data_IF_697434738456
#
_entry.id   IF_697434738456
#
_cell.length_a   1.000
_cell.length_b   1.000
_cell.length_c   1.000
_cell.angle_alpha   90.00
_cell.angle_beta   90.00
_cell.angle_gamma   90.00
#
_symmetry.space_group_name_H-M   'P 1'
#
loop_
_entity.id
_entity.type
_entity.pdbx_description
1 polymer ?
#
# COMPACT_ATOMS: atom_id res chain seq x y z
N UNK A 1 -11.69 15.85 -9.90
CA UNK A 1 -12.26 14.81 -10.57
C UNK A 1 -13.29 14.77 -9.95
N UNK A 2 -14.48 14.65 -10.67
CA UNK A 2 -15.91 14.06 -10.54
C UNK A 2 -15.98 12.67 -10.48
N UNK A 3 -16.48 12.16 -8.83
CA UNK A 3 -16.60 10.82 -8.96
C UNK A 3 -18.37 10.46 -8.46
N UNK A 4 -18.83 9.78 -9.70
CA UNK A 4 -20.50 9.09 -10.21
C UNK A 4 -20.48 8.26 -8.90
N UNK A 5 -21.76 8.60 -8.12
CA UNK A 5 -21.92 7.37 -7.26
C UNK A 5 -22.12 5.86 -7.68
N UNK A 6 -22.85 6.21 -8.80
CA UNK A 6 -23.61 5.15 -9.76
C UNK A 6 -22.25 4.38 -10.65
N UNK A 7 -21.46 5.13 -11.17
CA UNK A 7 -20.11 4.73 -11.36
C UNK A 7 -19.40 4.68 -10.26
N UNK A 8 -18.43 4.00 -9.60
CA UNK A 8 -17.79 3.83 -8.85
C UNK A 8 -16.37 3.79 -9.46
N UNK A 9 -15.63 4.65 -8.97
CA UNK A 9 -14.07 4.55 -10.08
C UNK A 9 -13.13 3.70 -8.77
N UNK A 10 -12.52 2.88 -9.67
CA UNK A 10 -11.16 1.56 -8.78
C UNK A 10 -10.45 3.03 -7.96
N UNK A 11 -9.75 2.93 -7.25
CA UNK A 11 -8.56 3.58 -6.42
C UNK A 11 -7.73 2.91 -6.13
N UNK A 12 -6.68 2.48 -6.27
CA UNK A 12 -5.42 1.82 -5.55
C UNK A 12 -4.40 2.46 -4.48
N UNK A 13 -3.98 2.68 -4.16
CA UNK A 13 -3.74 2.93 -3.10
C UNK A 13 -1.88 2.45 -3.15
N UNK A 14 -1.01 2.75 -3.22
CA UNK A 14 0.69 2.13 -3.16
C UNK A 14 1.59 2.92 -1.95
N UNK A 15 2.05 1.85 -1.33
CA UNK A 15 2.54 2.14 -0.26
C UNK A 15 4.11 1.74 -0.20
N UNK A 16 4.89 2.21 -0.19
CA UNK A 16 7.13 1.47 0.17
C UNK A 16 6.89 1.48 0.98
N UNK A 17 7.63 0.13 1.66
CA UNK A 17 8.33 -0.08 3.22
C UNK A 17 9.67 -0.12 3.16
N UNK A 18 9.67 0.24 4.29
CA UNK A 18 11.49 -0.21 4.57
C UNK A 18 11.77 0.47 6.04
N UNK A 19 11.78 -0.72 6.58
CA UNK A 19 12.03 -0.66 7.92
C UNK A 19 11.39 0.35 8.97
N UNK A 20 10.25 0.35 8.66
CA UNK A 20 9.06 1.63 9.41
C UNK A 20 7.90 0.95 10.37
N UNK A 21 8.47 -0.01 11.14
CA UNK A 21 7.33 -0.58 11.66
C UNK A 21 6.50 -0.19 12.68
N UNK A 22 7.36 1.24 13.10
CA UNK A 22 6.76 1.95 14.30
C UNK A 22 5.05 3.18 14.14
N UNK A 23 5.59 3.50 13.39
CA UNK A 23 3.90 3.89 12.71
C UNK A 23 2.97 3.72 11.42
N UNK A 24 3.49 2.06 11.23
CA UNK A 24 2.69 1.42 10.04
C UNK A 24 1.65 1.07 10.18
N UNK A 25 1.01 0.66 11.52
CA UNK A 25 -0.38 0.00 11.56
C UNK A 25 -1.11 1.50 11.68
N UNK A 26 -0.85 2.55 11.82
CA UNK A 26 -1.68 3.97 12.39
C UNK A 26 -1.90 4.08 10.73
N UNK A 27 -0.46 3.97 9.92
CA UNK A 27 -0.90 4.42 8.43
C UNK A 27 -1.92 3.61 7.55
N UNK A 28 -1.69 1.93 7.64
CA UNK A 28 -2.82 1.20 7.27
C UNK A 28 -4.13 1.04 7.42
N UNK A 29 -3.94 1.37 9.21
CA UNK A 29 -5.62 1.68 9.50
C UNK A 29 -6.02 2.77 8.88
N UNK A 30 -5.69 3.86 8.59
CA UNK A 30 -5.94 5.44 7.95
C UNK A 30 -6.51 4.86 6.52
N UNK A 31 -5.57 3.96 5.62
CA UNK A 31 -6.00 4.01 4.44
C UNK A 31 -6.99 3.36 4.19
N UNK A 32 -7.12 2.25 5.31
CA UNK A 32 -8.18 1.11 4.51
C UNK A 32 -9.63 1.47 5.44
N UNK A 33 -9.55 2.83 6.61
CA UNK A 33 -10.76 3.40 7.00
C UNK A 33 -11.21 4.75 6.14
N UNK A 34 -10.44 5.06 4.65
CA UNK A 34 -11.29 6.23 4.09
C UNK A 34 -12.53 6.15 3.83
N UNK A 35 -13.04 7.29 3.99
CA UNK A 35 -14.68 7.39 3.39
C UNK A 35 -14.70 7.15 1.86
N UNK A 36 -14.00 7.05 1.14
CA UNK A 36 -14.21 6.64 -0.25
C UNK A 36 -13.45 5.50 -0.16
N UNK A 37 -14.30 4.12 -0.60
CA UNK A 37 -13.38 2.70 -0.33
C UNK A 37 -12.64 2.71 -1.57
N UNK A 38 -11.42 1.65 -1.34
CA UNK A 38 -10.11 1.86 -1.54
C UNK A 38 -10.46 0.37 -2.44
N UNK A 39 -9.95 0.37 -3.64
CA UNK A 39 -9.54 -1.15 -4.64
C UNK A 39 -9.06 -2.11 -4.02
N UNK A 40 -7.69 -1.39 -3.60
CA UNK A 40 -6.24 -2.10 -3.37
C UNK A 40 -5.41 -1.59 -2.71
N UNK A 41 -4.89 -2.12 -1.37
CA UNK A 41 -3.54 -1.21 -0.99
C UNK A 41 -2.40 -2.22 -1.53
N UNK A 42 -1.35 -1.91 -2.29
CA UNK A 42 -0.55 -2.21 -2.45
C UNK A 42 0.67 -1.80 -1.67
N UNK A 43 1.39 -2.46 -1.33
CA UNK A 43 2.55 -2.74 -0.17
C UNK A 43 3.91 -3.18 -1.01
N UNK A 44 4.99 -2.41 -1.07
CA UNK A 44 6.12 -3.09 -1.82
C UNK A 44 7.18 -2.09 -0.86
N UNK A 45 7.76 -3.63 -0.25
CA UNK A 45 8.47 -3.97 0.77
C UNK A 45 9.81 -3.71 0.41
N UNK A 46 11.03 -3.25 0.53
CA UNK A 46 12.42 -3.37 0.43
C UNK A 46 13.50 -4.31 1.45
N UNK A 47 13.15 -5.30 1.67
CA UNK A 47 14.05 -6.10 2.08
C UNK A 47 13.92 -5.07 3.92
N UNK A 48 12.73 -5.33 4.65
CA UNK A 48 12.80 -4.88 5.68
C UNK A 48 13.20 -5.84 6.37
N UNK A 49 14.00 -5.29 7.68
CA UNK A 49 14.63 -6.37 8.84
C UNK A 49 13.73 -6.29 10.14
N UNK A 50 13.37 -5.46 10.44
CA UNK A 50 12.67 -5.04 11.54
C UNK A 50 10.98 -5.79 11.38
N UNK A 51 9.77 -5.49 11.86
CA UNK A 51 8.38 -6.43 12.23
C UNK A 51 7.60 -5.53 10.89
N UNK A 52 8.02 -4.91 10.20
CA UNK A 52 7.12 -4.39 9.20
C UNK A 52 6.40 -5.47 8.31
N UNK A 53 7.06 -5.89 7.97
CA UNK A 53 6.86 -7.30 6.89
C UNK A 53 5.79 -8.37 7.99
N UNK A 54 6.03 -8.81 9.28
CA UNK A 54 4.94 -9.11 10.01
C UNK A 54 3.84 -8.37 10.02
N UNK A 55 4.06 -7.09 10.43
CA UNK A 55 2.45 -6.30 10.46
C UNK A 55 1.80 -6.07 9.18
N UNK A 56 2.38 -6.24 8.08
CA UNK A 56 1.85 -5.75 6.84
C UNK A 56 1.17 -7.36 6.69
N UNK A 57 1.38 -8.83 7.02
CA UNK A 57 0.80 -9.85 6.84
C UNK A 57 -0.01 -10.14 7.75
N UNK A 58 -0.05 -9.51 9.10
CA UNK A 58 -1.22 -9.50 9.90
C UNK A 58 -2.81 -8.74 9.03
N UNK A 59 -2.63 -8.05 8.16
CA UNK A 59 -3.45 -7.05 7.71
C UNK A 59 -4.44 -7.64 6.34
N UNK A 60 -3.01 -8.66 6.01
CA UNK A 60 -3.15 -8.99 4.69
C UNK A 60 -4.49 -10.63 4.76
N UNK A 61 -4.36 -10.87 6.20
CA UNK A 61 -5.10 -11.73 6.66
C UNK A 61 -6.79 -11.42 7.16
N UNK A 62 -6.38 -10.36 7.24
CA UNK A 62 -7.58 -9.50 7.78
C UNK A 62 -8.36 -8.69 6.27
N UNK A 63 -7.75 -8.34 6.07
CA UNK A 63 -8.73 -7.64 4.11
C UNK A 63 -7.83 -8.02 3.31
N UNK A 64 -8.53 -8.41 2.43
CA UNK A 64 -8.07 -9.29 1.10
C UNK A 64 -7.65 -8.09 0.23
N UNK A 65 -7.86 -6.46 0.47
CA UNK A 65 -7.70 -5.47 -0.08
C UNK A 65 -5.91 -5.07 -0.48
N UNK A 66 -5.46 -5.84 1.08
CA UNK A 66 -3.50 -5.23 1.24
C UNK A 66 -2.96 -6.46 0.68
N UNK A 67 -2.06 -6.35 -0.44
CA UNK A 67 -0.91 -6.79 -0.86
C UNK A 67 0.14 -6.65 -0.87
N UNK A 68 0.83 -7.53 -0.23
CA UNK A 68 2.22 -7.15 -0.21
C UNK A 68 3.60 -7.87 -1.23
N UNK A 69 3.86 -7.25 -1.52
CA UNK A 69 5.07 -7.84 -2.53
C UNK A 69 6.66 -7.24 -1.78
N UNK A 70 7.30 -8.35 -1.51
CA UNK A 70 8.98 -8.29 -0.82
C UNK A 70 9.68 -8.53 -2.08
N UNK A 71 10.68 -7.33 -2.20
CA UNK A 71 11.97 -7.24 -2.84
C UNK A 71 12.73 -8.12 -3.03
N UNK A 72 13.38 -9.25 -3.85
CA UNK A 72 14.44 -10.35 -3.33
C UNK A 72 15.93 -9.36 -2.74
N UNK A 73 15.62 -8.39 -3.30
CA UNK A 73 17.02 -7.69 -2.68
C UNK A 73 16.76 -6.54 -2.71
N UNK A 74 17.25 -5.16 -1.98
CA UNK A 74 17.35 -3.69 -2.17
C UNK A 74 17.65 -3.27 -3.10
N UNK A 75 16.27 -2.66 -3.33
CA UNK A 75 16.58 -1.60 -4.84
C UNK A 75 15.90 0.14 -4.74
N UNK A 76 16.10 0.35 -3.61
CA UNK A 76 15.89 2.01 -3.11
C UNK A 76 14.65 2.43 -3.57
N UNK A 77 14.67 3.75 -3.08
CA UNK A 77 12.60 3.92 -3.37
C UNK A 77 12.49 4.08 -4.62
N UNK A 78 12.97 4.92 -5.46
CA UNK A 78 12.59 4.86 -6.83
C UNK A 78 12.23 3.59 -7.21
N UNK A 79 13.11 2.66 -7.27
CA UNK A 79 12.85 1.43 -7.92
C UNK A 79 11.40 0.79 -7.67
N UNK A 80 11.65 1.00 -6.05
CA UNK A 80 10.90 -0.04 -5.36
C UNK A 80 9.50 0.57 -5.93
N UNK A 81 9.00 1.79 -5.60
CA UNK A 81 8.25 2.80 -5.86
C UNK A 81 7.49 2.44 -7.40
N UNK A 82 8.59 2.27 -8.45
CA UNK A 82 7.89 2.35 -9.58
C UNK A 82 7.19 0.91 -9.69
N UNK A 83 7.91 0.04 -9.09
CA UNK A 83 7.42 -1.82 -9.10
C UNK A 83 6.43 -1.79 -8.70
N UNK A 84 5.81 -1.54 -7.23
CA UNK A 84 4.55 -1.03 -7.09
C UNK A 84 3.59 -0.46 -7.45
N UNK A 85 3.79 0.84 -8.36
CA UNK A 85 3.05 1.32 -9.02
C UNK A 85 2.40 0.68 -10.71
N UNK A 86 3.53 -0.13 -11.08
CA UNK A 86 3.16 -0.75 -12.21
C UNK A 86 2.19 -1.86 -11.59
N UNK A 87 2.31 -2.35 -10.34
CA UNK A 87 1.65 -3.31 -10.19
C UNK A 87 -0.34 -3.02 -9.90
N UNK A 88 -0.48 -1.57 -9.98
CA UNK A 88 -1.95 -1.24 -9.54
C UNK A 88 -2.69 -1.07 -10.92
N UNK A 89 -4.04 -1.92 -10.43
CA UNK A 89 -4.90 -2.43 -11.45
C UNK A 89 -6.00 -0.99 -10.93
N UNK A 90 -5.92 -0.13 -10.51
CA UNK A 90 -7.45 0.61 -10.20
C UNK A 90 -7.20 1.84 -11.50
N UNK A 91 -8.45 2.18 -11.82
CA UNK A 91 -8.68 3.36 -12.52
C UNK A 91 -7.69 4.77 -12.08
N UNK A 92 -7.56 4.90 -10.84
CA UNK A 92 -6.93 5.74 -10.45
C UNK A 92 -5.72 5.71 -8.85
N UNK A 93 -4.87 6.04 -9.19
CA UNK A 93 -3.28 5.67 -7.92
C UNK A 93 -3.28 6.56 -7.45
N UNK A 94 -3.40 5.97 -5.86
CA UNK A 94 -2.66 7.52 -5.26
C UNK A 94 -1.40 6.70 -4.42
N UNK A 95 -0.66 7.82 -4.47
CA UNK A 95 0.67 6.94 -2.98
C UNK A 95 0.38 7.49 -1.26
N UNK A 96 1.26 6.86 -1.10
CA UNK A 96 1.01 6.34 0.81
C UNK A 96 2.70 6.70 1.04
N UNK A 97 3.11 7.81 1.77
CA UNK A 97 4.41 7.66 2.38
C UNK A 97 4.44 7.04 3.92
N UNK A 98 5.31 6.26 3.83
CA UNK A 98 5.58 5.58 4.76
C UNK A 98 5.71 6.03 6.20
N UNK A 99 6.75 7.16 6.36
CA UNK A 99 6.88 7.35 7.43
C UNK A 99 7.03 9.28 7.60
N UNK A 100 5.72 9.60 7.59
CA UNK A 100 4.90 11.19 7.53
C UNK A 100 5.55 11.96 8.65
#
# INVERSE_FOLDING_TARGET
MNINPSSPVSISVVMCTYNGDKYLEQQIDSILCQTYPIHELIIQDDCSTDRTVTIIEAYQKRDPRVKLYINEAPLGFNYNFSSAFAKAEGEYIASSDQDD
#
